data_IF_719717313124
#
_entry.id   IF_719717313124
#
_cell.length_a   1.000
_cell.length_b   1.000
_cell.length_c   1.000
_cell.angle_alpha   90.00
_cell.angle_beta   90.00
_cell.angle_gamma   90.00
#
_symmetry.space_group_name_H-M   'P 1'
#
loop_
_entity.id
_entity.type
_entity.pdbx_description
1 polymer ?
#
# COMPACT_ATOMS: atom_id res chain seq x y z
N UNK A 1 -28.34 26.11 -14.47
CA UNK A 1 -27.72 27.16 -15.63
C UNK A 1 -27.18 28.73 -15.03
N UNK A 2 -27.84 29.04 -13.90
CA UNK A 2 -27.33 30.16 -13.73
C UNK A 2 -25.73 30.43 -13.02
N UNK A 3 -25.05 29.52 -13.26
CA UNK A 3 -23.47 29.46 -12.98
C UNK A 3 -22.52 30.37 -13.99
N UNK A 4 -23.14 29.96 -15.09
CA UNK A 4 -22.21 30.39 -16.44
C UNK A 4 -22.29 31.77 -16.50
N UNK A 5 -22.99 32.58 -15.90
CA UNK A 5 -23.22 34.40 -16.37
C UNK A 5 -22.03 35.06 -15.38
N UNK A 6 -21.64 34.13 -14.18
CA UNK A 6 -20.41 34.79 -13.04
C UNK A 6 -19.26 34.67 -13.85
N UNK A 7 -18.85 34.00 -14.70
CA UNK A 7 -17.57 33.23 -14.92
C UNK A 7 -17.00 34.46 -16.36
N UNK A 8 -18.07 34.90 -17.17
CA UNK A 8 -17.46 35.97 -18.25
C UNK A 8 -17.78 37.18 -18.12
N UNK A 9 -18.82 37.52 -17.19
CA UNK A 9 -19.22 38.97 -16.79
C UNK A 9 -20.55 39.34 -17.73
N UNK A 10 -20.94 38.04 -18.86
CA UNK A 10 -22.09 38.39 -20.04
C UNK A 10 -22.59 37.75 -19.44
N UNK A 11 -24.08 37.94 -20.44
CA UNK A 11 -25.51 37.09 -20.63
C UNK A 11 -24.68 36.19 -21.61
N UNK A 12 -25.78 34.99 -21.49
CA UNK A 12 -25.31 34.31 -22.54
C UNK A 12 -25.83 34.46 -23.83
N UNK A 13 -27.09 35.45 -24.36
CA UNK A 13 -27.65 35.81 -25.37
C UNK A 13 -26.81 37.24 -25.83
N UNK A 14 -25.56 37.62 -25.08
CA UNK A 14 -24.58 38.55 -25.85
C UNK A 14 -23.41 37.91 -25.84
N UNK A 15 -23.08 36.61 -25.80
CA UNK A 15 -21.77 35.74 -26.29
C UNK A 15 -22.39 35.12 -27.55
N UNK A 16 -23.21 35.25 -28.03
CA UNK A 16 -23.35 34.34 -29.14
C UNK A 16 -23.45 35.41 -30.36
N UNK A 17 -22.97 34.90 -31.55
CA UNK A 17 -22.00 35.38 -32.79
C UNK A 17 -20.90 36.12 -32.53
N UNK A 18 -20.22 35.95 -31.15
CA UNK A 18 -18.82 36.62 -31.24
C UNK A 18 -17.96 36.43 -30.96
N UNK A 19 -16.98 36.77 -31.38
CA UNK A 19 -15.66 36.13 -31.37
C UNK A 19 -15.11 35.94 -29.73
N UNK A 20 -14.74 34.66 -29.20
CA UNK A 20 -13.98 34.64 -27.77
C UNK A 20 -12.88 35.56 -27.67
N UNK A 21 -11.92 35.30 -28.67
CA UNK A 21 -11.18 35.89 -29.01
C UNK A 21 -10.90 37.15 -29.04
N UNK A 22 -11.59 37.98 -29.22
CA UNK A 22 -12.04 40.15 -28.63
C UNK A 22 -12.39 39.31 -27.47
N UNK A 23 -13.37 39.18 -26.83
CA UNK A 23 -13.69 39.29 -25.38
C UNK A 23 -12.99 38.44 -24.07
N UNK A 24 -11.98 37.90 -24.73
CA UNK A 24 -11.57 37.00 -23.65
C UNK A 24 -10.04 36.50 -24.38
N UNK A 25 -8.85 36.84 -24.74
CA UNK A 25 -8.10 36.20 -25.62
C UNK A 25 -7.49 35.45 -25.18
N UNK A 26 -7.26 35.35 -23.66
CA UNK A 26 -6.63 33.93 -22.98
C UNK A 26 -7.41 32.57 -22.98
N UNK A 27 -8.54 32.50 -23.57
CA UNK A 27 -9.04 31.68 -23.74
C UNK A 27 -9.71 30.94 -25.58
N UNK A 28 -8.49 31.74 -25.96
CA UNK A 28 -7.82 31.24 -27.62
C UNK A 28 -8.40 29.91 -27.85
N UNK A 29 -9.20 29.32 -28.56
CA UNK A 29 -8.90 28.10 -29.36
C UNK A 29 -9.00 27.96 -30.73
N UNK A 30 -7.87 29.17 -31.52
CA UNK A 30 -7.95 28.98 -32.99
C UNK A 30 -6.52 28.04 -32.61
N UNK A 31 -5.84 27.57 -32.19
CA UNK A 31 -4.65 26.18 -32.40
C UNK A 31 -5.51 25.38 -32.16
N UNK A 32 -6.59 24.64 -31.45
CA UNK A 32 -7.72 23.61 -31.54
C UNK A 32 -8.06 23.84 -32.83
N UNK A 33 -8.63 24.61 -33.31
CA UNK A 33 -9.41 24.47 -34.47
C UNK A 33 -8.71 24.38 -36.19
N UNK A 34 -8.08 25.24 -36.02
CA UNK A 34 -6.21 25.77 -37.06
C UNK A 34 -5.75 24.19 -37.07
N UNK A 35 -5.09 23.58 -36.16
CA UNK A 35 -4.39 22.22 -36.32
C UNK A 35 -4.78 20.96 -35.17
N UNK A 36 -6.51 21.02 -34.75
CA UNK A 36 -6.84 20.13 -34.09
C UNK A 36 -6.69 19.62 -33.09
N UNK A 37 -5.39 20.74 -32.14
CA UNK A 37 -4.70 20.70 -30.90
C UNK A 37 -5.36 20.43 -29.85
N UNK A 38 -5.88 18.86 -29.21
CA UNK A 38 -6.16 18.73 -27.54
C UNK A 38 -5.94 19.56 -26.92
N UNK A 39 -5.95 20.17 -25.91
CA UNK A 39 -5.58 20.58 -24.67
C UNK A 39 -6.47 20.00 -23.65
N UNK A 40 -5.98 19.13 -22.47
CA UNK A 40 -6.54 18.57 -21.25
C UNK A 40 -6.07 19.15 -19.71
N UNK A 41 -6.58 19.54 -18.74
CA UNK A 41 -5.87 19.67 -17.42
C UNK A 41 -5.05 20.99 -17.51
N UNK A 42 -5.08 21.84 -18.54
CA UNK A 42 -4.30 22.91 -18.50
C UNK A 42 -4.30 24.00 -17.56
N UNK A 43 -4.01 24.31 -16.12
CA UNK A 43 -3.81 25.24 -15.41
C UNK A 43 -3.99 26.45 -15.85
N UNK A 44 -5.08 27.48 -16.34
CA UNK A 44 -4.24 28.96 -16.68
C UNK A 44 -5.62 30.05 -15.97
N UNK A 45 -4.54 30.83 -15.41
CA UNK A 45 -5.12 31.94 -14.66
C UNK A 45 -5.55 33.18 -15.04
N UNK A 46 -7.23 33.28 -15.45
CA UNK A 46 -7.62 34.44 -16.16
C UNK A 46 -8.86 35.24 -14.81
N UNK A 47 -9.02 35.82 -14.89
CA UNK A 47 -10.02 36.99 -14.26
C UNK A 47 -9.27 36.70 -11.88
N UNK A 48 -8.33 36.77 -12.48
CA UNK A 48 -7.38 36.16 -10.96
C UNK A 48 -8.06 35.14 -10.46
N UNK A 49 -8.46 34.22 -10.99
CA UNK A 49 -8.39 32.77 -10.95
C UNK A 49 -7.44 31.79 -11.42
N UNK A 50 -7.70 30.79 -11.07
CA UNK A 50 -6.83 29.66 -11.78
C UNK A 50 -8.03 28.42 -11.84
N UNK A 51 -7.79 28.17 -13.49
CA UNK A 51 -9.41 27.84 -14.29
C UNK A 51 -8.87 26.53 -14.60
N UNK A 52 -8.91 25.14 -14.49
CA UNK A 52 -8.61 23.79 -15.40
C UNK A 52 -9.12 24.03 -16.58
N UNK A 53 -8.88 24.40 -17.61
CA UNK A 53 -9.29 24.18 -19.07
C UNK A 53 -8.81 22.98 -19.88
N UNK A 54 -10.10 22.91 -20.56
CA UNK A 54 -9.97 21.71 -21.54
C UNK A 54 -10.08 22.55 -22.61
N UNK A 55 -9.98 22.74 -24.01
CA UNK A 55 -9.91 22.28 -25.59
C UNK A 55 -9.92 21.26 -26.30
N UNK A 56 -10.92 20.89 -26.59
CA UNK A 56 -11.17 19.59 -27.36
C UNK A 56 -11.90 19.88 -28.87
N UNK A 57 -11.45 19.78 -29.78
CA UNK A 57 -11.71 19.61 -31.55
C UNK A 57 -13.41 18.99 -31.49
N UNK A 58 -14.17 19.54 -32.35
CA UNK A 58 -15.40 19.07 -32.47
C UNK A 58 -15.06 18.59 -33.75
N UNK A 59 -15.31 16.98 -34.48
CA UNK A 59 -15.11 16.72 -35.26
C UNK A 59 -16.28 15.85 -36.08
N UNK A 60 -16.25 16.15 -37.69
CA UNK A 60 -17.64 15.46 -37.91
C UNK A 60 -17.05 15.17 -39.58
N UNK A 61 -17.40 13.45 -39.67
CA UNK A 61 -16.84 12.69 -40.64
C UNK A 61 -15.06 13.08 -41.01
N UNK A 62 -14.16 13.17 -40.28
CA UNK A 62 -12.69 13.64 -40.31
C UNK A 62 -11.96 15.32 -39.76
N UNK A 63 -13.07 16.16 -40.75
CA UNK A 63 -13.35 17.52 -40.83
C UNK A 63 -13.46 18.07 -39.11
N UNK A 64 -12.62 18.95 -38.88
CA UNK A 64 -12.76 19.97 -37.60
C UNK A 64 -13.85 21.04 -37.73
N UNK A 65 -15.18 21.23 -37.35
CA UNK A 65 -16.42 21.58 -37.39
C UNK A 65 -16.29 22.97 -36.16
N UNK A 66 -15.29 23.03 -35.15
CA UNK A 66 -15.40 23.34 -34.29
C UNK A 66 -14.68 23.12 -33.01
N UNK A 67 -14.51 23.94 -31.93
CA UNK A 67 -13.74 23.57 -30.75
C UNK A 67 -14.99 23.72 -29.44
N UNK A 68 -14.91 22.50 -28.42
CA UNK A 68 -15.63 22.93 -26.78
C UNK A 68 -14.40 22.78 -26.28
N UNK A 69 -14.69 24.21 -25.60
CA UNK A 69 -14.05 24.81 -24.34
C UNK A 69 -14.51 24.29 -22.97
N UNK A 70 -14.15 23.68 -22.37
CA UNK A 70 -14.67 23.24 -20.56
C UNK A 70 -13.67 24.23 -19.79
N UNK A 71 -14.52 24.74 -18.52
CA UNK A 71 -13.65 25.55 -17.69
C UNK A 71 -14.47 24.85 -16.40
N UNK A 72 -13.39 24.40 -15.37
CA UNK A 72 -13.44 24.17 -14.42
C UNK A 72 -12.56 25.28 -13.13
N UNK A 73 -13.14 25.54 -11.85
CA UNK A 73 -12.49 26.64 -10.78
C UNK A 73 -11.93 25.69 -10.02
N UNK A 74 -10.61 25.85 -10.24
CA UNK A 74 -9.29 25.03 -9.36
C UNK A 74 -9.89 24.70 -7.92
N UNK A 75 -9.92 25.37 -7.95
CA UNK A 75 -10.14 25.90 -5.76
C UNK A 75 -11.75 24.69 -6.26
N UNK A 76 -12.55 24.44 -6.46
CA UNK A 76 -13.57 23.95 -6.84
C UNK A 76 -13.49 22.23 -6.76
N UNK A 77 -12.52 22.53 -7.62
CA UNK A 77 -12.14 20.53 -8.21
C UNK A 77 -11.20 20.40 -6.95
N UNK A 78 -10.53 21.12 -6.03
CA UNK A 78 -9.52 20.73 -5.46
C UNK A 78 -10.26 20.85 -3.82
N UNK A 79 -11.25 21.52 -3.49
CA UNK A 79 -12.41 21.38 -2.57
C UNK A 79 -13.14 20.17 -2.97
N UNK A 80 -13.94 19.96 -3.51
CA UNK A 80 -14.46 18.32 -4.21
C UNK A 80 -13.04 17.58 -3.83
N UNK A 81 -12.22 17.13 -4.35
CA UNK A 81 -11.10 16.13 -4.22
C UNK A 81 -10.90 15.93 -2.55
N UNK A 82 -11.03 17.50 -1.99
CA UNK A 82 -10.44 17.62 -0.60
C UNK A 82 -11.66 16.96 0.58
N UNK A 83 -13.25 17.13 0.12
CA UNK A 83 -13.96 16.82 0.98
C UNK A 83 -14.36 14.93 0.14
N UNK A 84 -14.00 14.65 -1.00
CA UNK A 84 -13.73 13.41 -1.26
C UNK A 84 -12.81 12.40 -0.54
N UNK A 85 -11.44 12.93 -0.44
CA UNK A 85 -10.07 12.71 0.27
C UNK A 85 -10.65 12.73 2.14
N UNK A 86 -11.49 13.48 2.74
CA UNK A 86 -12.01 13.81 3.49
C UNK A 86 -13.20 12.99 4.05
N UNK A 87 -13.74 12.21 2.82
CA UNK A 87 -14.74 11.33 3.11
C UNK A 87 -14.05 9.54 3.10
N UNK A 88 -13.39 9.62 1.92
CA UNK A 88 -12.22 8.55 2.01
C UNK A 88 -11.55 8.26 3.32
N UNK A 89 -10.89 9.55 3.57
CA UNK A 89 -10.20 9.62 4.66
C UNK A 89 -10.86 9.07 6.44
N UNK A 90 -12.13 9.62 6.19
CA UNK A 90 -13.45 9.20 7.28
C UNK A 90 -13.19 7.71 7.42
N UNK A 91 -13.39 7.13 6.45
CA UNK A 91 -13.59 5.41 5.83
C UNK A 91 -12.52 5.03 6.08
N UNK A 92 -11.11 5.79 5.45
CA UNK A 92 -9.54 5.18 6.48
C UNK A 92 -9.52 5.45 7.84
N UNK A 93 -9.78 6.18 8.14
CA UNK A 93 -9.22 6.57 9.66
C UNK A 93 -10.46 5.94 10.55
N UNK A 94 -11.39 4.96 10.09
CA UNK A 94 -12.13 4.34 11.36
C UNK A 94 -11.71 2.62 10.97
N UNK A 95 -10.88 3.00 12.39
CA UNK A 95 -10.92 1.24 12.71
C UNK A 95 -11.57 0.40 12.56
N UNK A 96 -11.97 -0.78 11.83
CA UNK A 96 -13.03 -1.45 11.16
C UNK A 96 -12.72 -2.88 12.08
N UNK A 97 -11.44 -3.48 12.52
CA UNK A 97 -11.31 -5.25 13.08
C UNK A 97 -11.38 -4.46 14.41
N UNK A 98 -11.92 -5.51 15.38
CA UNK A 98 -11.85 -5.67 16.78
C UNK A 98 -11.55 -7.27 16.92
N UNK A 99 -10.83 -7.80 18.14
CA UNK A 99 -10.49 -8.83 18.75
C UNK A 99 -11.35 -9.92 17.85
N UNK A 100 -12.45 -9.74 18.44
CA UNK A 100 -14.25 -10.63 18.02
C UNK A 100 -13.75 -10.90 16.24
N UNK A 101 -13.32 -9.66 15.54
CA UNK A 101 -13.72 -10.16 14.36
C UNK A 101 -11.97 -10.95 14.00
N UNK A 102 -11.05 -11.32 14.52
CA UNK A 102 -9.72 -12.15 14.46
C UNK A 102 -10.69 -14.03 14.16
N UNK A 103 -10.05 -14.73 13.31
CA UNK A 103 -10.10 -15.76 13.37
C UNK A 103 -8.88 -16.77 13.28
N UNK A 104 -9.16 -17.89 14.54
CA UNK A 104 -7.95 -18.08 14.50
C UNK A 104 -8.33 -18.78 16.02
N UNK A 105 -8.01 -20.48 16.29
CA UNK A 105 -8.18 -20.88 17.76
C UNK A 105 -6.69 -21.69 18.33
N UNK A 106 -5.90 -21.47 17.37
CA UNK A 106 -4.76 -22.13 17.80
C UNK A 106 -4.56 -21.53 18.99
N UNK A 107 -3.18 -22.29 19.83
CA UNK A 107 -2.73 -21.87 21.24
C UNK A 107 -1.63 -20.53 20.79
N UNK A 108 -0.85 -20.91 19.60
CA UNK A 108 0.04 -19.63 19.59
C UNK A 108 -0.48 -18.36 19.24
N UNK A 109 -1.79 -18.84 18.17
CA UNK A 109 -2.41 -17.13 18.02
C UNK A 109 -3.73 -16.76 19.30
N UNK A 110 -4.12 -17.54 19.91
CA UNK A 110 -4.67 -17.01 21.14
C UNK A 110 -3.90 -16.42 22.39
N UNK A 111 -2.67 -16.87 22.55
CA UNK A 111 -1.42 -16.17 23.27
C UNK A 111 -1.33 -14.77 23.07
N UNK A 112 -1.14 -14.54 21.14
CA UNK A 112 -1.10 -13.39 21.00
C UNK A 112 -2.25 -12.70 21.28
N UNK A 113 -3.43 -12.73 21.29
CA UNK A 113 -4.44 -11.96 20.70
C UNK A 113 -4.99 -11.67 22.41
N UNK A 114 -4.34 -12.64 23.29
CA UNK A 114 -4.68 -12.28 24.61
C UNK A 114 -3.48 -11.08 25.14
N UNK A 115 -2.49 -10.92 24.86
CA UNK A 115 -1.13 -10.26 25.03
C UNK A 115 -1.88 -9.09 24.19
N UNK A 116 -2.31 -9.27 22.98
CA UNK A 116 -2.60 -7.34 22.32
C UNK A 116 -3.67 -7.23 23.39
N UNK A 117 -4.45 -7.61 23.98
CA UNK A 117 -5.77 -6.86 24.65
C UNK A 117 -5.35 -6.45 26.08
N UNK A 118 -3.58 -7.19 26.59
CA UNK A 118 -3.76 -6.40 27.60
C UNK A 118 -2.81 -5.08 27.46
N UNK A 119 -2.22 -4.81 26.13
CA UNK A 119 -1.36 -3.81 25.65
C UNK A 119 -2.32 -2.73 25.33
N UNK A 120 -3.95 -3.04 24.80
CA UNK A 120 -4.59 -1.99 24.41
C UNK A 120 -5.40 -1.46 25.91
N UNK A 121 -5.35 -1.84 26.67
CA UNK A 121 -5.90 -1.14 28.11
C UNK A 121 -4.35 -0.11 28.57
N UNK A 122 -3.21 -0.31 27.85
CA UNK A 122 -1.96 0.88 28.22
C UNK A 122 -1.98 1.79 27.03
N UNK A 123 -1.34 3.20 27.67
CA UNK A 123 -1.43 3.94 26.12
C UNK A 123 0.13 4.11 26.00
N UNK A 124 0.72 3.20 25.86
CA UNK A 124 2.17 2.46 25.58
C UNK A 124 2.35 2.70 23.93
N UNK A 125 3.79 2.77 23.69
CA UNK A 125 4.37 2.49 22.51
C UNK A 125 3.95 0.55 22.44
N UNK A 126 3.25 0.12 21.06
CA UNK A 126 2.91 -1.24 20.73
C UNK A 126 4.47 -1.65 19.43
N UNK A 127 4.96 -2.40 19.64
CA UNK A 127 5.58 -2.71 18.74
C UNK A 127 5.31 -3.87 18.21
N UNK A 128 4.75 -4.41 16.92
CA UNK A 128 3.99 -5.66 16.26
C UNK A 128 5.19 -5.89 15.59
N UNK A 129 5.85 -7.29 15.60
CA UNK A 129 6.74 -7.83 14.92
C UNK A 129 5.82 -9.12 14.24
N UNK A 130 6.50 -9.67 12.89
CA UNK A 130 5.89 -10.63 12.59
C UNK A 130 5.73 -11.17 11.10
N UNK A 131 5.80 -11.66 10.17
CA UNK A 131 5.71 -11.84 8.81
C UNK A 131 4.70 -10.93 7.94
N UNK A 132 5.40 -10.72 6.78
CA UNK A 132 4.04 -10.53 6.12
C UNK A 132 3.36 -10.85 5.59
N UNK A 133 1.54 -10.49 5.89
CA UNK A 133 0.45 -11.65 5.41
C UNK A 133 0.52 -11.88 6.45
N UNK A 134 0.72 -11.98 8.71
CA UNK A 134 0.43 -12.53 9.19
C UNK A 134 -0.96 -11.96 10.09
N UNK A 135 -1.06 -10.74 9.42
CA UNK A 135 -2.58 -9.57 9.97
C UNK A 135 -1.86 -8.74 10.85
N UNK A 136 -1.03 -7.86 11.02
CA UNK A 136 -0.47 -6.97 11.85
C UNK A 136 -1.31 -5.73 12.03
N UNK A 137 -1.50 -5.13 10.86
CA UNK A 137 -2.91 -4.12 11.03
C UNK A 137 -4.24 -4.24 11.41
N UNK A 138 -4.61 -5.73 11.10
CA UNK A 138 -5.98 -6.41 11.79
C UNK A 138 -6.03 -6.35 13.70
N UNK A 139 -4.57 -6.53 13.95
CA UNK A 139 -4.30 -6.41 15.42
C UNK A 139 -4.23 -5.40 15.52
N UNK A 140 -3.29 -4.01 14.89
CA UNK A 140 -3.52 -2.75 15.55
C UNK A 140 -4.58 -2.20 15.83
N UNK A 141 -5.43 -2.38 14.41
CA UNK A 141 -6.99 -1.97 15.20
C UNK A 141 -7.81 -2.32 15.99
N UNK A 142 -7.43 -3.86 16.08
CA UNK A 142 -8.16 -4.23 17.20
C UNK A 142 -7.78 -4.05 18.80
N UNK A 143 -6.39 -3.38 18.52
CA UNK A 143 -6.11 -2.78 19.76
C UNK A 143 -6.24 -1.27 20.48
N UNK A 144 -6.71 -0.47 18.92
CA UNK A 144 -6.62 0.54 18.94
C UNK A 144 -8.46 0.76 19.39
N UNK A 145 -9.07 -0.39 18.95
CA UNK A 145 -10.83 -0.25 19.00
C UNK A 145 -11.56 -0.89 20.28
N UNK A 146 -10.07 -1.67 21.69
CA UNK A 146 -10.40 -1.86 22.77
C UNK A 146 -9.75 -1.26 23.43
N UNK A 147 -8.84 -0.01 23.38
CA UNK A 147 -8.06 0.84 23.84
C UNK A 147 -8.94 2.12 24.78
N UNK A 148 -8.49 3.10 25.01
CA UNK A 148 -9.13 4.46 25.68
C UNK A 148 -8.95 5.16 24.70
N UNK A 149 -8.80 4.95 23.85
CA UNK A 149 -8.72 5.79 22.29
C UNK A 149 -9.80 5.04 21.42
N UNK A 150 -10.74 4.53 21.75
CA UNK A 150 -12.10 3.87 21.11
C UNK A 150 -12.41 4.94 20.36
N UNK A 151 -13.15 4.74 18.81
CA UNK A 151 -13.66 6.19 18.65
C UNK A 151 -13.04 7.42 18.18
N UNK A 152 -11.68 7.18 18.76
CA UNK A 152 -11.32 8.66 18.55
C UNK A 152 -10.09 7.64 17.16
N UNK A 153 -9.53 9.22 16.12
CA UNK A 153 -9.14 8.83 15.01
C UNK A 153 -8.21 7.98 15.04
N UNK A 154 -8.15 6.60 14.17
CA UNK A 154 -7.20 5.68 13.65
C UNK A 154 -6.21 5.85 12.36
N UNK A 155 -5.30 6.81 12.37
CA UNK A 155 -4.53 7.08 11.46
C UNK A 155 -3.36 5.86 11.12
N UNK A 156 -3.49 5.52 9.60
CA UNK A 156 -2.46 4.21 9.17
C UNK A 156 -1.62 4.72 8.00
N UNK A 157 -0.38 4.54 8.16
CA UNK A 157 0.45 4.71 7.12
C UNK A 157 1.41 3.94 7.02
N UNK A 158 2.01 3.39 5.64
CA UNK A 158 2.70 2.28 5.67
C UNK A 158 4.54 2.79 4.79
N UNK A 159 5.19 2.65 5.73
CA UNK A 159 6.77 3.74 5.56
C UNK A 159 6.99 3.17 4.25
N UNK A 160 6.72 2.31 3.83
CA UNK A 160 7.36 1.86 2.36
C UNK A 160 7.00 1.71 1.25
N UNK A 161 5.58 2.62 1.50
CA UNK A 161 4.30 3.13 0.36
C UNK A 161 5.16 4.20 -0.35
N UNK A 162 6.02 4.80 0.26
CA UNK A 162 6.40 6.36 -0.67
C UNK A 162 7.82 6.65 -0.74
N UNK A 163 7.91 7.07 -1.49
CA UNK A 163 9.06 7.82 -1.98
C UNK A 163 9.59 8.79 -0.52
N UNK A 164 11.15 9.09 0.26
CA UNK A 164 11.41 9.66 1.27
C UNK A 164 10.99 10.70 1.72
N UNK A 165 10.89 11.76 0.51
CA UNK A 165 10.46 13.63 0.60
C UNK A 165 8.84 13.23 0.86
N UNK A 166 8.34 12.08 0.21
CA UNK A 166 6.88 12.27 0.35
C UNK A 166 6.87 11.83 1.65
N UNK A 167 7.06 11.15 2.08
CA UNK A 167 6.62 10.12 3.27
C UNK A 167 7.23 11.46 4.36
N UNK A 168 7.84 11.80 4.46
CA UNK A 168 8.29 13.30 5.52
C UNK A 168 7.32 14.24 5.30
N UNK A 169 6.69 14.57 4.52
CA UNK A 169 5.89 15.70 4.47
C UNK A 169 4.31 15.28 4.51
N UNK A 170 4.24 13.27 4.16
CA UNK A 170 3.30 13.43 4.99
C UNK A 170 2.87 12.88 5.86
N UNK A 171 4.12 12.52 6.96
CA UNK A 171 4.28 12.33 8.55
C UNK A 171 3.98 13.74 9.17
N UNK A 172 5.12 14.81 8.97
CA UNK A 172 5.35 16.18 9.94
C UNK A 172 4.20 17.62 8.98
N UNK A 173 3.89 16.90 7.89
CA UNK A 173 3.07 18.25 7.29
C UNK A 173 4.40 19.50 6.66
N UNK A 174 3.24 20.24 5.73
CA UNK A 174 4.87 21.47 5.95
C UNK A 174 3.96 22.57 5.81
N UNK A 175 4.78 24.13 5.74
CA UNK A 175 3.81 25.15 4.99
C UNK A 175 4.32 25.50 3.84
N UNK A 176 3.38 26.94 4.22
CA UNK A 176 3.42 27.28 2.00
C UNK A 176 5.02 27.74 2.60
N UNK A 177 5.16 27.68 0.92
CA UNK A 177 7.03 27.80 0.32
C UNK A 177 8.15 26.79 1.30
N UNK A 178 7.81 25.76 1.55
CA UNK A 178 8.69 24.87 2.34
C UNK A 178 9.73 24.22 1.14
N UNK A 179 8.48 24.51 -0.23
CA UNK A 179 9.89 24.11 -1.25
C UNK A 179 9.09 24.19 -2.70
N UNK A 180 9.16 24.16 -3.39
CA UNK A 180 9.11 24.08 -5.00
C UNK A 180 7.76 23.27 -5.14
N UNK A 181 6.33 23.62 -5.18
CA UNK A 181 5.42 23.01 -5.44
C UNK A 181 4.45 23.13 -4.16
N UNK A 182 4.93 23.51 -3.18
CA UNK A 182 3.82 23.42 -1.69
C UNK A 182 2.60 23.92 -2.30
N UNK A 183 1.52 23.54 -1.46
CA UNK A 183 0.17 23.81 -1.73
C UNK A 183 0.25 25.54 -0.97
N UNK A 184 -0.52 25.86 -1.54
CA UNK A 184 -0.98 27.97 -0.34
C UNK A 184 -1.67 27.06 0.30
N UNK A 185 -1.29 27.41 1.76
CA UNK A 185 -1.76 27.01 2.82
C UNK A 185 -0.96 26.36 3.65
N UNK A 186 -0.16 25.60 3.15
CA UNK A 186 0.77 24.53 3.91
C UNK A 186 -0.35 23.12 3.56
N UNK A 187 -0.07 22.03 4.32
CA UNK A 187 -0.82 20.71 4.50
C UNK A 187 -0.23 19.90 5.87
N UNK A 188 -1.44 19.55 6.80
CA UNK A 188 -1.36 19.26 8.55
C UNK A 188 -0.68 17.86 7.67
N UNK A 189 0.06 17.43 8.72
CA UNK A 189 0.75 16.01 8.67
C UNK A 189 -0.20 15.16 9.51
N UNK A 190 0.23 13.45 9.22
CA UNK A 190 -0.57 12.54 9.80
C UNK A 190 -0.26 12.40 10.93
N UNK A 191 0.73 13.28 11.73
CA UNK A 191 0.47 12.92 13.84
C UNK A 191 -0.59 14.37 13.97
N UNK A 192 -0.83 15.47 13.03
CA UNK A 192 -1.92 16.32 13.57
C UNK A 192 -2.96 15.57 13.12
N UNK A 193 -2.60 15.15 12.45
CA UNK A 193 -4.52 14.15 11.87
C UNK A 193 -5.08 12.69 13.22
N UNK A 194 -3.35 12.10 13.41
CA UNK A 194 -4.25 11.09 14.61
C UNK A 194 -4.13 12.03 16.30
N UNK A 195 -3.88 13.24 16.03
CA UNK A 195 -4.18 14.15 17.27
C UNK A 195 -5.41 13.32 18.39
N UNK A 196 -5.08 13.16 19.82
CA UNK A 196 -5.86 12.21 20.48
C UNK A 196 -6.14 11.00 19.95
N UNK A 197 -5.77 10.29 19.27
CA UNK A 197 -6.02 9.24 18.78
C UNK A 197 -4.75 8.33 18.88
N UNK A 198 -4.83 7.44 17.49
CA UNK A 198 -3.82 6.39 17.34
C UNK A 198 -2.90 6.38 16.14
N UNK A 199 -1.42 6.38 15.61
CA UNK A 199 -1.16 6.68 14.34
C UNK A 199 -0.42 4.83 14.47
N UNK A 200 -1.12 4.32 13.63
CA UNK A 200 -0.24 3.19 12.60
C UNK A 200 0.47 3.00 12.04
N UNK A 201 2.15 3.03 11.72
CA UNK A 201 2.99 3.05 11.23
C UNK A 201 3.39 1.47 10.93
N UNK A 202 3.44 1.21 9.70
CA UNK A 202 3.64 -0.29 9.28
C UNK A 202 5.07 -0.07 8.23
N UNK A 203 4.93 -1.37 8.55
CA UNK A 203 6.47 -1.48 8.11
C UNK A 203 7.74 -0.47 7.92
N UNK A 204 7.73 0.28 9.74
CA UNK A 204 8.46 1.02 10.45
C UNK A 204 10.19 0.84 9.79
N UNK A 205 10.66 -0.65 9.50
CA UNK A 205 11.83 -0.97 9.04
C UNK A 205 12.70 -0.32 8.14
N UNK A 206 11.51 0.21 6.86
CA UNK A 206 11.88 0.26 5.96
C UNK A 206 11.75 2.47 6.02
N UNK A 207 11.70 2.76 7.07
CA UNK A 207 11.63 4.52 7.06
C UNK A 207 12.88 5.16 7.46
N UNK A 208 13.64 6.15 6.38
CA UNK A 208 14.68 6.67 6.22
C UNK A 208 15.69 7.16 7.94
N UNK A 209 16.29 6.70 7.62
CA UNK A 209 17.15 7.47 8.73
C UNK A 209 16.97 8.75 9.88
N UNK A 210 16.80 9.35 8.81
CA UNK A 210 16.70 11.07 9.18
C UNK A 210 14.89 11.18 9.78
N UNK A 211 14.25 10.09 9.04
CA UNK A 211 12.84 10.30 9.46
C UNK A 211 12.76 9.90 11.09
N UNK A 212 13.89 8.40 11.09
CA UNK A 212 13.41 7.92 12.25
C UNK A 212 14.31 8.69 13.37
N UNK A 213 15.49 10.12 13.14
CA UNK A 213 15.61 11.18 14.44
C UNK A 213 14.17 11.60 14.56
N UNK A 214 13.47 12.08 13.55
CA UNK A 214 12.44 12.84 13.55
C UNK A 214 11.35 12.11 14.81
N UNK A 215 10.73 11.35 14.14
CA UNK A 215 10.01 10.13 15.00
C UNK A 215 10.49 10.24 16.59
N UNK A 216 11.68 9.89 16.78
CA UNK A 216 12.16 9.65 18.02
C UNK A 216 11.88 11.20 19.06
N UNK A 217 12.66 12.05 18.24
CA UNK A 217 11.73 13.40 19.11
C UNK A 217 10.41 13.89 18.87
N UNK A 218 9.45 13.58 18.36
CA UNK A 218 8.05 12.96 18.53
C UNK A 218 7.46 12.12 19.86
N UNK A 219 8.07 11.12 19.71
CA UNK A 219 8.15 10.27 20.73
C UNK A 219 8.32 10.66 22.00
N UNK A 220 9.68 11.60 22.30
CA UNK A 220 9.91 12.01 23.53
C UNK A 220 9.11 13.45 23.86
N UNK A 221 9.15 14.14 23.28
CA UNK A 221 8.73 15.56 23.62
C UNK A 221 7.36 15.84 23.23
N UNK A 222 6.54 14.81 22.64
CA UNK A 222 5.38 15.00 21.81
C UNK A 222 5.02 16.49 21.16
N UNK A 223 6.00 16.44 20.89
CA UNK A 223 5.67 18.12 19.50
C UNK A 223 6.29 17.35 18.05
N UNK A 224 5.62 18.30 17.12
CA UNK A 224 6.17 18.05 15.72
C UNK A 224 6.47 19.41 14.96
N UNK A 225 7.65 19.42 14.24
CA UNK A 225 7.08 20.50 13.70
C UNK A 225 7.56 20.65 11.79
N UNK A 226 6.51 21.59 11.26
CA UNK A 226 6.67 21.22 10.36
C UNK A 226 7.13 21.62 9.07
N UNK A 227 7.93 21.08 7.78
CA UNK A 227 8.51 21.15 7.09
C UNK A 227 8.31 22.95 7.21
N UNK A 228 9.50 23.63 7.07
CA UNK A 228 9.43 25.13 6.40
C UNK A 228 9.42 25.97 7.65
N UNK A 229 8.56 25.25 8.83
CA UNK A 229 7.84 26.04 9.79
C UNK A 229 9.46 25.78 11.10
N UNK A 230 9.58 27.05 11.85
CA UNK A 230 9.99 26.50 13.44
C UNK A 230 9.49 26.31 14.26
N UNK A 231 8.01 26.79 14.71
CA UNK A 231 7.43 26.73 15.96
C UNK A 231 7.10 25.13 16.17
N UNK A 232 7.20 24.35 17.22
CA UNK A 232 6.81 23.33 17.54
C UNK A 232 5.35 22.90 17.39
N UNK A 233 4.75 22.20 17.40
CA UNK A 233 3.02 21.74 17.88
C UNK A 233 2.81 20.57 18.64
N UNK A 234 2.03 21.14 19.44
CA UNK A 234 1.93 20.08 20.59
C UNK A 234 1.09 18.69 19.92
N UNK A 235 1.36 16.91 19.86
CA UNK A 235 0.40 16.30 19.67
C UNK A 235 0.28 15.59 20.74
N UNK A 236 -0.89 15.09 20.72
CA UNK A 236 -0.61 13.53 21.92
C UNK A 236 -1.25 12.42 21.11
N UNK A 237 -0.36 11.90 20.62
CA UNK A 237 -0.62 10.71 19.66
C UNK A 237 -0.30 9.33 20.10
N UNK A 238 -1.11 7.96 20.17
CA UNK A 238 -0.52 6.82 20.86
C UNK A 238 0.14 6.24 19.53
N UNK A 239 1.31 5.85 19.62
CA UNK A 239 2.19 5.05 17.91
C UNK A 239 2.02 3.55 18.85
N UNK A 240 1.44 2.81 17.26
CA UNK A 240 1.64 1.55 16.97
C UNK A 240 2.55 1.26 16.29
N UNK A 241 3.55 0.37 16.13
CA UNK A 241 4.37 -0.01 14.75
C UNK A 241 4.41 -1.15 14.80
N UNK A 242 4.99 -1.51 12.88
CA UNK A 242 4.67 -3.01 12.85
C UNK A 242 5.54 -2.95 11.68
N UNK A 243 6.55 -4.05 11.82
CA UNK A 243 7.99 -4.57 11.02
C UNK A 243 7.73 -6.10 10.70
N UNK A 244 8.34 -6.61 9.51
CA UNK A 244 8.56 -8.09 8.90
C UNK A 244 10.12 -8.05 9.38
N UNK A 245 10.87 -6.52 9.38
CA UNK A 245 12.02 -6.87 9.18
C UNK A 245 12.88 -7.16 10.64
N UNK A 246 13.92 -7.98 10.73
CA UNK A 246 15.08 -7.91 12.17
C UNK A 246 15.40 -6.79 12.44
N UNK A 247 14.66 -5.94 13.46
CA UNK A 247 15.46 -4.39 13.67
C UNK A 247 16.69 -4.66 14.42
N UNK A 248 16.83 -5.59 14.82
CA UNK A 248 18.25 -5.54 15.57
C UNK A 248 19.43 -5.91 14.68
N UNK A 249 19.25 -6.61 14.11
CA UNK A 249 20.44 -7.02 12.77
C UNK A 249 20.41 -5.79 12.17
N UNK A 250 19.42 -4.79 11.71
CA UNK A 250 19.18 -3.38 11.33
C UNK A 250 20.21 -2.39 12.18
N UNK A 251 20.23 -2.67 13.17
CA UNK A 251 20.61 -1.69 13.99
C UNK A 251 22.14 -2.54 14.27
N UNK A 252 22.41 -3.50 14.35
CA UNK A 252 23.99 -3.80 13.89
C UNK A 252 24.66 -3.24 12.38
N UNK A 253 23.55 -3.38 11.09
CA UNK A 253 24.19 -2.83 10.01
C UNK A 253 24.21 -1.01 9.65
N UNK A 254 23.63 -0.36 11.05
CA UNK A 254 23.57 0.75 10.94
C UNK A 254 22.44 1.51 10.19
N UNK A 255 21.09 0.33 10.13
CA UNK A 255 19.89 0.95 8.86
C UNK A 255 18.65 1.52 10.06
N UNK A 256 19.17 0.88 11.26
CA UNK A 256 18.20 1.42 12.07
C UNK A 256 18.78 1.69 13.25
N UNK A 257 18.15 3.04 13.82
CA UNK A 257 18.73 3.91 15.33
C UNK A 257 18.22 2.50 16.42
N UNK A 258 19.02 2.42 17.21
CA UNK A 258 19.26 1.56 18.24
C UNK A 258 18.37 2.70 19.78
N UNK A 259 18.00 4.31 19.86
CA UNK A 259 17.75 4.70 20.40
C UNK A 259 15.86 5.12 19.98
N UNK A 260 15.62 5.01 18.77
CA UNK A 260 14.23 5.24 18.17
C UNK A 260 13.77 3.30 18.56
N UNK A 261 14.84 2.59 18.54
CA UNK A 261 14.44 0.96 18.68
C UNK A 261 13.29 0.43 20.10
N UNK A 262 14.39 1.44 21.49
CA UNK A 262 14.22 1.30 22.31
C UNK A 262 13.08 2.00 23.20
N UNK A 263 12.61 2.76 22.31
CA UNK A 263 11.71 3.88 22.34
C UNK A 263 9.83 3.26 21.71
N UNK A 264 10.38 2.54 20.79
CA UNK A 264 9.40 1.96 20.02
C UNK A 264 9.05 0.19 20.63
N UNK A 265 9.95 0.17 21.23
CA UNK A 265 9.43 -1.46 21.29
C UNK A 265 9.56 -1.68 22.70
N UNK A 266 8.50 -0.62 23.68
CA UNK A 266 8.14 -0.63 24.90
C UNK A 266 7.07 -1.88 25.22
N UNK A 267 5.93 -1.92 24.41
CA UNK A 267 5.13 -3.48 24.29
C UNK A 267 5.33 -4.12 23.05
N UNK A 268 6.33 -5.47 23.27
CA UNK A 268 6.37 -6.33 21.46
C UNK A 268 5.33 -7.41 21.57
N UNK A 269 4.68 -7.50 20.72
CA UNK A 269 3.66 -8.37 20.24
C UNK A 269 4.75 -9.18 19.26
N UNK A 270 4.68 -10.38 19.40
CA UNK A 270 4.90 -11.46 18.43
C UNK A 270 4.24 -11.90 17.50
N UNK A 271 3.61 -12.38 16.47
CA UNK A 271 2.49 -12.38 15.43
C UNK A 271 3.25 -13.69 14.99
N UNK A 272 2.36 -15.42 15.00
CA UNK A 272 2.85 -16.34 14.86
C UNK A 272 2.82 -16.57 13.22
N UNK A 273 3.84 -17.13 12.58
CA UNK A 273 3.25 -17.30 10.81
C UNK A 273 2.65 -18.42 10.83
N UNK A 274 1.76 -18.62 9.83
CA UNK A 274 0.42 -19.37 9.58
C UNK A 274 0.92 -20.93 9.82
N UNK A 275 2.55 -21.12 9.16
CA UNK A 275 3.38 -22.38 9.29
C UNK A 275 3.28 -22.91 10.90
N UNK A 276 3.19 -22.23 11.94
CA UNK A 276 3.47 -22.30 13.07
C UNK A 276 1.86 -22.68 13.72
N UNK A 277 0.75 -22.23 13.45
CA UNK A 277 -0.42 -22.10 13.48
C UNK A 277 -1.46 -23.16 12.61
N UNK A 278 -0.92 -24.22 12.40
CA UNK A 278 -1.84 -25.44 10.99
C UNK A 278 -2.96 -25.51 11.54
N UNK A 279 -3.41 -25.58 12.98
CA UNK A 279 -5.01 -25.85 13.14
C UNK A 279 -5.76 -24.64 12.52
N UNK A 280 -5.41 -23.44 12.40
CA UNK A 280 -6.14 -22.51 11.96
C UNK A 280 -6.01 -22.42 10.52
N UNK A 281 -5.67 -22.95 9.38
CA UNK A 281 -5.54 -23.17 8.01
C UNK A 281 -7.32 -23.80 7.58
N UNK A 282 -7.19 -24.80 8.18
CA UNK A 282 -8.77 -25.26 7.81
C UNK A 282 -10.01 -24.04 8.18
N UNK A 283 -9.81 -23.95 9.44
CA UNK A 283 -10.81 -22.28 9.14
C UNK A 283 -10.86 -21.44 8.54
N UNK A 284 -9.36 -20.62 8.46
CA UNK A 284 -9.63 -19.36 8.12
C UNK A 284 -9.60 -19.56 6.59
N UNK A 285 -8.98 -20.85 5.72
CA UNK A 285 -10.03 -21.22 4.62
C UNK A 285 -10.94 -21.41 4.30
N UNK A 286 -11.88 -21.46 4.87
CA UNK A 286 -12.79 -22.00 5.42
C UNK A 286 -13.94 -20.69 5.12
N UNK A 287 -13.88 -19.76 5.91
CA UNK A 287 -14.06 -18.87 6.50
C UNK A 287 -13.99 -17.49 5.02
N UNK A 288 -12.38 -17.52 4.19
CA UNK A 288 -12.15 -16.97 3.09
C UNK A 288 -13.36 -17.10 2.52
N UNK A 289 -13.07 -18.44 1.78
CA UNK A 289 -13.49 -18.75 0.51
C UNK A 289 -15.51 -18.41 0.84
N UNK A 290 -15.61 -18.92 1.71
CA UNK A 290 -17.28 -18.52 2.16
C UNK A 290 -17.86 -16.92 2.09
N UNK A 291 -17.00 -15.83 2.45
CA UNK A 291 -16.99 -14.70 2.44
C UNK A 291 -17.01 -14.27 0.93
N UNK A 292 -15.68 -15.06 -0.16
CA UNK A 292 -15.69 -14.64 -1.32
C UNK A 292 -17.08 -15.14 -2.48
N UNK A 293 -17.72 -16.21 -1.95
CA UNK A 293 -18.50 -17.09 -2.72
C UNK A 293 -19.84 -15.77 -2.09
N UNK A 294 -20.37 -15.20 -1.03
CA UNK A 294 -21.09 -14.87 -0.52
C UNK A 294 -21.21 -13.23 -1.09
N UNK A 295 -19.80 -12.77 -1.10
CA UNK A 295 -19.80 -11.34 -1.97
C UNK A 295 -20.25 -10.93 -3.42
N UNK A 296 -20.12 -12.56 -4.03
CA UNK A 296 -20.62 -13.07 -5.50
C UNK A 296 -21.97 -13.37 -5.50
N UNK A 297 -22.50 -13.71 -4.79
CA UNK A 297 -24.10 -13.64 -4.84
C UNK A 297 -23.95 -15.47 -4.73
N UNK A 298 -22.66 -16.18 -5.00
CA UNK A 298 -23.06 -17.65 -4.65
C UNK A 298 -23.35 -18.11 -3.18
N UNK A 299 -24.57 -17.77 -2.57
CA UNK A 299 -23.92 -18.78 -0.98
C UNK A 299 -24.69 -20.08 -1.22
N UNK A 300 -25.25 -20.89 -2.38
CA UNK A 300 -25.57 -22.51 -2.46
C UNK A 300 -24.50 -23.35 -2.12
N UNK A 301 -23.30 -22.92 -2.64
CA UNK A 301 -21.99 -23.68 -2.02
C UNK A 301 -22.15 -24.24 -0.46
N UNK A 302 -21.67 -25.22 0.42
CA UNK A 302 -21.22 -25.28 1.45
C UNK A 302 -19.63 -25.59 1.32
N UNK A 303 -18.97 -24.03 1.87
CA UNK A 303 -17.42 -23.93 1.45
C UNK A 303 -16.79 -25.32 2.35
N UNK A 304 -17.15 -25.67 3.37
CA UNK A 304 -16.67 -26.73 4.38
C UNK A 304 -17.13 -27.61 3.27
N UNK A 305 -17.95 -28.40 2.94
CA UNK A 305 -17.93 -29.44 2.38
C UNK A 305 -16.93 -29.14 1.01
N UNK A 306 -17.15 -28.59 0.30
CA UNK A 306 -16.00 -27.70 -1.05
C UNK A 306 -14.92 -28.58 -1.01
N UNK A 307 -14.39 -27.75 0.25
CA UNK A 307 -12.92 -27.67 1.03
C UNK A 307 -12.81 -29.09 1.13
N UNK A 308 -13.27 -29.52 1.47
CA UNK A 308 -12.56 -31.19 1.92
C UNK A 308 -11.67 -31.93 1.56
N UNK A 309 -11.61 -32.12 -0.06
CA UNK A 309 -10.83 -32.75 -0.65
C UNK A 309 -9.36 -31.91 -1.04
N UNK A 310 -9.56 -30.97 -0.85
CA UNK A 310 -8.10 -30.04 -0.59
C UNK A 310 -7.48 -30.01 0.71
N UNK A 311 -8.01 -29.78 1.76
CA UNK A 311 -8.08 -30.31 2.87
C UNK A 311 -6.29 -30.72 3.76
N UNK A 312 -6.35 -31.82 3.13
CA UNK A 312 -4.96 -32.37 3.18
C UNK A 312 -3.71 -31.40 2.46
N UNK A 313 -4.11 -31.11 1.08
CA UNK A 313 -2.99 -30.33 0.64
C UNK A 313 -3.18 -28.49 1.07
N UNK A 314 -3.98 -28.44 1.55
CA UNK A 314 -4.16 -27.07 2.80
C UNK A 314 -3.36 -26.97 3.34
N UNK A 315 -3.21 -28.18 4.63
CA UNK A 315 -2.73 -28.07 5.89
C UNK A 315 -1.10 -28.70 5.33
N UNK A 316 -0.68 -28.91 4.30
CA UNK A 316 0.73 -30.01 3.34
C UNK A 316 1.69 -28.39 3.44
N UNK A 317 0.65 -27.51 2.83
CA UNK A 317 1.90 -26.20 2.35
C UNK A 317 2.08 -25.36 3.39
N UNK A 318 3.14 -24.89 3.12
CA UNK A 318 4.23 -23.99 4.17
C UNK A 318 3.44 -22.71 4.57
N UNK A 319 2.60 -21.98 3.49
CA UNK A 319 2.05 -20.92 3.46
C UNK A 319 3.22 -19.70 3.58
N UNK A 320 4.29 -19.55 2.88
CA UNK A 320 4.91 -18.48 3.62
C UNK A 320 4.64 -17.33 2.86
N UNK A 321 3.80 -16.91 2.27
CA UNK A 321 2.66 -15.58 2.44
C UNK A 321 1.64 -15.10 3.63
N UNK A 322 1.37 -16.50 4.15
CA UNK A 322 0.36 -16.42 5.25
C UNK A 322 -0.43 -16.65 5.13
N UNK A 323 -1.52 -15.47 5.52
CA UNK A 323 -2.70 -15.55 5.13
C UNK A 323 -3.16 -14.65 4.48
N UNK A 324 -2.19 -13.91 4.14
CA UNK A 324 -2.49 -12.74 2.69
C UNK A 324 -2.13 -13.99 0.96
N UNK A 325 -1.67 -14.90 1.67
CA UNK A 325 -1.23 -16.11 0.12
C UNK A 325 -2.51 -16.52 0.17
N UNK A 326 -3.03 -17.40 1.33
CA UNK A 326 -4.08 -17.92 1.69
C UNK A 326 -5.46 -17.11 1.33
N UNK A 327 -5.66 -15.70 1.44
CA UNK A 327 -6.68 -15.51 0.93
C UNK A 327 -6.56 -15.33 -0.29
N UNK A 328 -5.70 -15.10 -1.43
CA UNK A 328 -5.35 -14.88 -2.80
C UNK A 328 -5.68 -16.26 -2.84
N UNK A 329 -5.22 -17.97 -2.72
CA UNK A 329 -5.95 -19.17 -2.76
C UNK A 329 -7.24 -19.21 -2.39
N UNK A 330 -7.48 -18.76 -1.72
CA UNK A 330 -8.88 -18.75 -1.38
C UNK A 330 -9.90 -18.00 -2.32
N UNK A 331 -9.55 -17.03 -3.11
CA UNK A 331 -10.39 -16.27 -3.90
C UNK A 331 -10.11 -17.08 -5.43
N UNK A 332 -9.23 -17.81 -5.32
CA UNK A 332 -9.00 -18.22 -6.62
C UNK A 332 -9.97 -19.57 -6.69
N UNK A 333 -9.84 -20.46 -5.43
CA UNK A 333 -11.28 -21.36 -5.20
C UNK A 333 -12.35 -21.26 -5.33
N UNK A 334 -12.49 -19.87 -5.40
CA UNK A 334 -13.90 -19.43 -4.98
C UNK A 334 -14.40 -19.21 -6.25
N UNK A 335 -13.76 -19.02 -6.93
CA UNK A 335 -14.08 -18.41 -8.45
C UNK A 335 -13.98 -19.69 -9.29
N UNK A 336 -13.35 -20.50 -8.82
CA UNK A 336 -13.19 -22.28 -9.38
C UNK A 336 -14.59 -22.96 -8.93
N UNK A 337 -14.92 -22.54 -7.62
CA UNK A 337 -16.16 -23.27 -7.35
C UNK A 337 -17.19 -22.93 -8.14
N UNK A 338 -17.74 -21.12 -8.44
CA UNK A 338 -18.73 -20.60 -8.90
C UNK A 338 -19.18 -21.52 -10.42
N UNK A 339 -18.25 -21.95 -11.13
CA UNK A 339 -18.54 -23.21 -11.98
C UNK A 339 -19.42 -23.77 -11.68
N UNK A 340 -20.06 -24.31 -10.90
CA UNK A 340 -20.38 -25.54 -10.35
C UNK A 340 -21.60 -25.24 -9.40
N UNK A 341 -22.66 -25.67 -10.37
CA UNK A 341 -24.18 -26.09 -9.15
C UNK A 341 -23.88 -27.40 -8.27
N UNK A 342 -23.21 -28.11 -7.73
CA UNK A 342 -23.21 -29.08 -7.38
C UNK A 342 -21.76 -29.48 -6.92
N UNK A 343 -21.77 -30.17 -5.51
CA UNK A 343 -20.20 -30.53 -5.10
C UNK A 343 -19.53 -31.77 -5.86
N UNK A 344 -20.73 -32.71 -6.14
CA UNK A 344 -20.24 -33.73 -6.77
C UNK A 344 -19.96 -33.68 -8.26
N UNK A 345 -20.08 -32.45 -8.94
CA UNK A 345 -19.58 -32.09 -10.55
C UNK A 345 -18.31 -31.22 -10.36
N UNK A 346 -17.42 -31.05 -8.91
CA UNK A 346 -16.76 -30.46 -8.96
C UNK A 346 -15.07 -30.93 -9.51
N UNK A 347 -14.67 -31.25 -10.67
CA UNK A 347 -13.47 -31.50 -11.06
C UNK A 347 -11.56 -30.81 -10.36
N UNK A 348 -12.24 -31.43 -9.23
CA UNK A 348 -10.15 -30.78 -8.52
C UNK A 348 -9.58 -30.89 -9.55
N UNK A 349 -8.88 -31.58 -10.25
CA UNK A 349 -7.73 -31.67 -11.02
C UNK A 349 -7.56 -30.40 -12.01
N UNK A 350 -8.69 -29.91 -12.37
CA UNK A 350 -8.33 -28.99 -13.11
C UNK A 350 -8.02 -27.62 -12.56
N UNK A 351 -8.34 -27.58 -10.75
CA UNK A 351 -8.00 -26.26 -10.40
C UNK A 351 -6.21 -26.49 -9.93
N UNK A 352 -5.78 -27.26 -10.36
CA UNK A 352 -4.06 -27.34 -10.66
C UNK A 352 -3.31 -26.39 -11.43
N UNK A 353 -4.36 -26.00 -12.28
CA UNK A 353 -4.40 -24.86 -13.36
C UNK A 353 -3.80 -23.35 -12.14
N UNK A 354 -4.79 -23.12 -11.74
CA UNK A 354 -5.28 -21.95 -11.04
C UNK A 354 -4.30 -22.07 -9.51
N UNK A 355 -4.19 -23.00 -8.99
CA UNK A 355 -3.37 -23.08 -7.60
C UNK A 355 -2.43 -24.02 -7.98
N UNK A 356 -1.16 -23.96 -8.40
CA UNK A 356 -0.17 -24.57 -8.66
C UNK A 356 0.33 -25.57 -7.65
N UNK A 357 0.93 -24.20 -6.84
CA UNK A 357 1.52 -24.33 -5.19
C UNK A 357 0.23 -25.56 -4.50
N UNK A 358 -0.34 -25.79 -4.60
CA UNK A 358 -1.70 -26.68 -3.73
C UNK A 358 -1.13 -27.88 -4.55
N UNK A 359 -0.62 -28.28 -5.83
CA UNK A 359 -0.47 -29.66 -5.88
C UNK A 359 0.95 -29.81 -6.36
N UNK A 360 2.19 -29.00 -5.73
CA UNK A 360 3.51 -29.57 -6.13
C UNK A 360 3.70 -30.66 -5.45
N UNK A 361 4.08 -31.89 -6.51
CA UNK A 361 3.99 -32.93 -5.47
C UNK A 361 5.21 -33.36 -4.53
N UNK A 362 4.77 -33.79 -3.78
CA UNK A 362 5.53 -34.25 -2.45
C UNK A 362 6.83 -34.74 -2.57
N UNK A 363 6.91 -34.98 -3.32
CA UNK A 363 8.35 -35.66 -4.56
C UNK A 363 9.48 -34.54 -4.71
N UNK A 364 9.02 -33.44 -4.25
CA UNK A 364 10.15 -32.24 -4.18
C UNK A 364 9.94 -31.98 -2.77
N UNK A 365 11.03 -32.37 -1.83
CA UNK A 365 10.90 -31.79 -0.48
C UNK A 365 11.36 -30.31 -1.15
N UNK A 366 11.13 -29.39 0.09
CA UNK A 366 10.73 -28.36 0.38
C UNK A 366 12.38 -28.13 0.24
N UNK A 367 12.39 -27.17 -1.02
CA UNK A 367 13.80 -26.76 -1.32
C UNK A 367 14.51 -25.78 -0.18
N UNK A 368 14.81 -26.59 0.76
CA UNK A 368 16.11 -25.70 1.70
C UNK A 368 16.42 -24.93 0.94
N UNK A 369 16.20 -23.36 1.41
CA UNK A 369 16.79 -22.13 0.84
C UNK A 369 18.74 -22.08 1.42
N UNK A 370 18.53 -23.26 1.54
CA UNK A 370 20.06 -23.88 1.70
C UNK A 370 21.29 -24.53 0.74
N UNK A 371 20.75 -24.39 -0.21
CA UNK A 371 21.78 -24.86 -1.94
C UNK A 371 21.44 -23.79 -2.99
N UNK A 372 20.94 -22.50 -2.41
CA UNK A 372 22.00 -21.70 -3.68
C UNK A 372 23.02 -22.46 -4.05
N UNK A 373 23.29 -23.19 -4.88
CA UNK A 373 24.74 -23.24 -5.50
C UNK A 373 25.60 -22.31 -5.38
N UNK A 374 26.95 -22.87 -4.61
CA UNK A 374 27.93 -21.89 -3.79
C UNK A 374 28.14 -20.81 -5.17
N UNK A 375 28.68 -19.61 -4.51
CA UNK A 375 29.13 -18.26 -5.30
C UNK A 375 30.44 -19.13 -6.43
N UNK A 376 30.72 -20.05 -6.27
CA UNK A 376 31.47 -20.46 -7.16
C UNK A 376 31.39 -21.38 -7.90
N UNK A 377 30.41 -21.81 -8.36
CA UNK A 377 29.93 -22.91 -9.32
C UNK A 377 29.18 -22.16 -10.62
N UNK A 378 28.60 -20.93 -10.40
CA UNK A 378 28.29 -20.10 -11.44
C UNK A 378 29.54 -19.61 -12.40
N UNK A 379 31.13 -19.58 -12.22
CA UNK A 379 31.92 -19.12 -12.46
C UNK A 379 31.99 -19.76 -13.63
N UNK A 380 32.20 -21.05 -12.70
CA UNK A 380 33.07 -22.41 -13.64
C UNK A 380 31.48 -22.36 -15.04
N UNK A 381 30.40 -22.81 -14.81
CA UNK A 381 29.56 -22.63 -15.40
C UNK A 381 29.02 -21.46 -16.43
N UNK A 382 29.45 -20.49 -16.04
CA UNK A 382 30.27 -18.82 -16.96
C UNK A 382 30.86 -19.41 -18.01
N UNK A 383 31.44 -19.79 -17.75
CA UNK A 383 33.07 -19.67 -18.32
C UNK A 383 32.96 -21.60 -19.47
N UNK A 384 32.01 -22.30 -18.69
CA UNK A 384 31.51 -23.36 -19.74
C UNK A 384 30.92 -23.13 -20.45
N UNK A 385 29.81 -22.25 -20.30
CA UNK A 385 28.81 -22.10 -21.73
C UNK A 385 29.31 -20.64 -22.54
N UNK A 386 30.87 -20.46 -22.52
CA UNK A 386 31.67 -18.84 -23.27
C UNK A 386 30.95 -18.00 -22.83
N UNK A 387 30.56 -17.15 -21.84
CA UNK A 387 30.10 -16.28 -21.19
C UNK A 387 28.85 -16.06 -21.29
N UNK A 388 28.27 -16.90 -22.06
CA UNK A 388 26.58 -16.34 -22.72
C UNK A 388 25.94 -16.65 -21.49
N UNK A 389 25.42 -15.19 -20.85
CA UNK A 389 25.23 -15.35 -19.21
C UNK A 389 23.38 -15.83 -19.34
N UNK A 390 22.45 -15.77 -20.15
CA UNK A 390 21.34 -16.41 -20.75
C UNK A 390 21.35 -17.70 -20.45
N UNK A 391 22.14 -18.86 -20.79
CA UNK A 391 22.21 -20.10 -20.97
C UNK A 391 22.52 -20.44 -19.54
N UNK A 392 23.09 -19.95 -19.18
CA UNK A 392 24.32 -19.93 -17.27
C UNK A 392 22.74 -19.44 -16.41
N UNK A 393 22.06 -18.78 -16.55
CA UNK A 393 20.79 -18.74 -15.66
C UNK A 393 19.96 -19.56 -16.07
N UNK A 394 19.79 -19.89 -17.07
CA UNK A 394 18.96 -21.04 -17.04
C UNK A 394 19.19 -22.58 -16.49
N UNK A 395 20.40 -23.14 -16.70
CA UNK A 395 21.14 -24.05 -15.85
C UNK A 395 21.04 -23.85 -14.50
N UNK A 396 21.24 -22.66 -13.96
CA UNK A 396 21.40 -22.14 -12.56
C UNK A 396 20.21 -21.78 -11.98
N UNK A 397 18.50 -22.20 -13.07
CA UNK A 397 17.65 -22.50 -12.27
C UNK A 397 17.26 -20.88 -11.29
N UNK A 398 18.73 -19.82 -12.03
CA UNK A 398 18.23 -18.14 -11.49
C UNK A 398 17.77 -17.28 -12.21
N UNK A 399 16.60 -16.24 -12.11
CA UNK A 399 16.47 -15.07 -12.93
C UNK A 399 18.08 -14.59 -13.72
N UNK A 400 17.85 -14.22 -14.52
CA UNK A 400 19.23 -13.00 -15.48
C UNK A 400 19.71 -12.03 -14.26
N UNK A 401 18.67 -11.46 -14.36
CA UNK A 401 18.84 -10.45 -12.99
C UNK A 401 20.06 -10.59 -11.84
N UNK A 402 19.12 -11.93 -11.34
CA UNK A 402 20.32 -12.65 -10.07
C UNK A 402 21.70 -12.53 -10.40
N UNK A 403 21.59 -13.83 -11.56
CA UNK A 403 23.22 -13.66 -12.35
C UNK A 403 24.32 -12.62 -12.66
N UNK A 404 23.60 -11.36 -13.04
CA UNK A 404 24.13 -10.14 -13.15
C UNK A 404 24.51 -9.59 -12.13
N UNK A 405 23.90 -9.49 -10.88
CA UNK A 405 23.84 -8.80 -9.54
C UNK A 405 25.02 -9.56 -9.73
N UNK A 406 25.21 -11.27 -9.32
CA UNK A 406 25.91 -11.88 -8.89
C UNK A 406 27.75 -11.66 -9.51
N UNK A 407 27.88 -11.51 -10.80
CA UNK A 407 29.03 -10.95 -11.99
C UNK A 407 29.31 -9.68 -11.36
N UNK A 408 28.50 -8.82 -10.88
CA UNK A 408 28.74 -7.06 -10.48
C UNK A 408 29.15 -6.73 -9.54
N UNK A 409 28.75 -7.76 -8.73
CA UNK A 409 29.33 -8.09 -7.10
C UNK A 409 30.83 -8.64 -7.03
N UNK A 410 31.20 -8.95 -7.70
CA UNK A 410 32.57 -9.51 -7.89
C UNK A 410 33.55 -9.03 -8.89
N UNK A 411 32.98 -8.60 -9.71
CA UNK A 411 34.17 -7.04 -10.92
C UNK A 411 34.11 -5.57 -9.70
N UNK A 412 33.29 -5.31 -9.09
CA UNK A 412 33.37 -4.49 -7.82
C UNK A 412 34.47 -4.77 -6.66
N UNK A 413 35.14 -5.96 -6.69
CA UNK A 413 35.52 -6.32 -5.37
C UNK A 413 36.72 -6.76 -5.88
N UNK A 414 36.75 -6.75 -6.94
CA UNK A 414 38.97 -6.63 -7.64
C UNK A 414 39.70 -5.31 -7.59
N UNK A 415 38.95 -4.21 -7.28
CA UNK A 415 39.89 -2.86 -7.49
C UNK A 415 40.15 -2.21 -6.03
N UNK A 416 40.09 -3.08 -4.85
CA UNK A 416 41.01 -2.67 -3.46
C UNK A 416 42.43 -3.67 -3.04
N UNK A 417 43.17 -3.57 -3.72
CA UNK A 417 44.84 -4.24 -3.21
C UNK A 417 45.77 -3.28 -3.50
N UNK A 418 45.79 -2.43 -2.09
CA UNK A 418 47.43 -1.53 -2.60
C UNK A 418 48.36 -1.75 -2.70
N UNK A 419 49.20 -1.49 -3.81
CA UNK A 419 50.56 -1.52 -3.86
C UNK A 419 51.20 -0.55 -2.98
#
# INVERSE_FOLDING_TARGET
MYKRQLLLGHAPARLLGRSLEVMQPELSLRATLDQGLEERALVQRFAQRDWVVNRTPIREHGEIVGAALTLYDARAIQEADTSLRMQHGRRQSAARHRFASLVGHSPAFARAVQTAQRFARNDLTVLIAGESGVGKELFAQSIHNESTRAGRPFVAVNCAAFPEALLESELFGYEEGAFTGSRRGGKRGLFETAHTGTLFLDEIGDMPLHLQTRLLRVLQEREITRLGATAPIPVDVRVIAATHQPLQQMIAERRFRQDLYYRINTLRLVLPPLRERREDVALLAQVLVERCLQRQGHGVLDARRALAPLMPRLLAYGWPGNVRELENVGERIAVFLMQFERIEEIRWEELRHECPELFADESAAPVEVSDVPAKSQWRELLAANGGNRQQTARQLGVSRSTLWRWVREMEGATDDSPA
#
